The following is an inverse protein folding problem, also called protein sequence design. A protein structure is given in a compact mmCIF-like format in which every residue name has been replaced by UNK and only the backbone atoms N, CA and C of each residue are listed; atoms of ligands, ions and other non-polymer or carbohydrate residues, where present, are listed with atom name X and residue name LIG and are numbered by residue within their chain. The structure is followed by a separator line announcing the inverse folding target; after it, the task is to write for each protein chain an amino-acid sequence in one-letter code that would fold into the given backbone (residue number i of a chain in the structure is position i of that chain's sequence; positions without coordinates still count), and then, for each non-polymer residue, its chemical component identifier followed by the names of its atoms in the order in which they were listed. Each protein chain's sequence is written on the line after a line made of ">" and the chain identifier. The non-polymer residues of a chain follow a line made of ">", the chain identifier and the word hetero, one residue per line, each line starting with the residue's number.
data_IF_986371834364
#
_entry.id   IF_986371834364
#
_cell.length_a   1.000
_cell.length_b   1.000
_cell.length_c   1.000
_cell.angle_alpha   90.00
_cell.angle_beta   90.00
_cell.angle_gamma   90.00
#
_symmetry.space_group_name_H-M   'P 1'
#
loop_
_entity.id
_entity.type
_entity.pdbx_description
1 polymer ?
#
# COMPACT_ATOMS: atom_id res chain seq x y z
N UNK A 1 -6.89 5.45 2.69
CA UNK A 1 -6.73 5.34 1.31
C UNK A 1 -5.39 5.49 0.81
N UNK A 2 -5.06 4.53 -0.21
CA UNK A 2 -4.18 5.08 -1.04
C UNK A 2 -4.39 5.82 -1.97
N UNK A 3 -3.65 6.20 -2.15
CA UNK A 3 -3.80 7.89 -3.03
C UNK A 3 -2.17 7.71 -4.25
N UNK A 4 -1.48 7.30 -3.98
CA UNK A 4 0.07 7.22 -4.92
C UNK A 4 0.68 5.99 -4.68
N UNK A 5 1.01 5.14 -5.46
CA UNK A 5 1.74 4.00 -5.50
C UNK A 5 2.99 4.12 -6.90
N UNK A 6 4.35 4.31 -6.15
CA UNK A 6 5.12 3.94 -6.84
C UNK A 6 5.57 1.94 -6.53
N UNK A 7 5.92 1.49 -7.49
CA UNK A 7 6.50 0.35 -7.52
C UNK A 7 6.82 -0.37 -9.28
N UNK A 8 7.84 -1.37 -9.38
CA UNK A 8 8.38 -1.86 -10.29
C UNK A 8 7.86 -3.29 -10.31
N UNK A 9 6.51 -3.71 -9.93
CA UNK A 9 6.02 -5.19 -9.72
C UNK A 9 5.16 -5.07 -11.32
N UNK A 10 5.37 -5.97 -11.51
CA UNK A 10 5.30 -6.29 -13.12
C UNK A 10 3.82 -6.04 -13.20
N UNK A 11 2.58 -6.10 -12.59
CA UNK A 11 1.55 -6.73 -12.84
C UNK A 11 1.31 -5.59 -12.72
N UNK A 12 1.66 -4.47 -11.32
CA UNK A 12 1.19 -2.81 -10.61
C UNK A 12 1.69 -1.94 -12.51
N UNK A 13 3.14 -2.30 -12.94
CA UNK A 13 3.55 -1.32 -14.05
C UNK A 13 2.35 -1.39 -15.31
N UNK A 14 1.71 -3.07 -15.51
CA UNK A 14 0.85 -3.12 -16.37
C UNK A 14 -0.71 -2.66 -16.33
N UNK A 15 -0.99 -2.26 -15.33
CA UNK A 15 -2.16 -2.00 -14.98
C UNK A 15 -2.10 -0.13 -14.06
N UNK A 16 -1.39 0.37 -13.61
CA UNK A 16 -1.20 1.58 -12.95
C UNK A 16 -2.11 2.25 -13.69
N UNK A 17 -2.13 2.78 -14.40
CA UNK A 17 -3.46 3.83 -15.40
C UNK A 17 -4.48 3.84 -15.64
N UNK A 18 -4.68 2.80 -14.98
CA UNK A 18 -5.96 2.47 -14.74
C UNK A 18 -6.65 2.46 -13.76
N UNK A 19 -5.98 1.69 -12.42
CA UNK A 19 -6.22 1.89 -11.15
C UNK A 19 -6.58 3.27 -10.63
N UNK A 20 -7.50 2.99 -9.81
CA UNK A 20 -8.51 4.11 -9.01
C UNK A 20 -7.70 3.85 -7.51
N UNK A 21 -7.52 5.10 -6.65
CA UNK A 21 -7.73 5.02 -5.60
C UNK A 21 -7.94 3.71 -4.67
N UNK A 22 -7.43 3.52 -3.00
CA UNK A 22 -8.31 2.26 -2.37
C UNK A 22 -8.15 2.83 -1.44
N UNK A 23 -9.36 1.97 -0.35
CA UNK A 23 -9.78 2.34 0.90
C UNK A 23 -9.00 0.76 1.89
N UNK A 24 -8.28 1.74 2.06
CA UNK A 24 -7.28 0.59 3.37
C UNK A 24 -7.65 0.51 4.31
N UNK A 25 -7.85 -0.11 5.80
CA UNK A 25 -8.10 -0.34 6.66
C UNK A 25 -7.54 -0.97 7.75
N UNK A 26 -6.55 -0.20 8.24
CA UNK A 26 -5.52 -0.74 9.36
C UNK A 26 -6.03 -1.35 10.86
N UNK A 27 -5.41 -2.61 11.47
CA UNK A 27 -5.92 -3.04 12.70
C UNK A 27 -4.85 -3.42 13.13
N UNK A 28 -4.47 -3.75 14.02
CA UNK A 28 -3.59 -4.39 14.78
C UNK A 28 -4.25 -5.49 15.27
N UNK A 29 -3.59 -6.61 15.25
CA UNK A 29 -3.85 -8.34 16.04
C UNK A 29 -3.88 -8.10 16.83
N UNK A 30 -4.34 -9.48 17.67
CA UNK A 30 -4.30 -9.73 19.43
C UNK A 30 -2.75 -9.76 19.48
N UNK A 31 -1.85 -10.65 18.78
CA UNK A 31 -0.88 -10.88 18.61
C UNK A 31 0.25 -9.66 18.45
N UNK A 32 -0.03 -8.94 18.58
CA UNK A 32 0.83 -7.39 18.13
C UNK A 32 0.99 -7.19 16.38
N UNK A 33 0.27 -8.32 15.82
CA UNK A 33 0.49 -7.85 13.89
C UNK A 33 -0.39 -7.07 13.40
N UNK A 34 -0.18 -6.38 12.13
CA UNK A 34 -0.46 -5.52 11.23
C UNK A 34 -1.44 -5.94 10.44
N UNK A 35 -2.75 -6.51 10.27
CA UNK A 35 -3.83 -6.30 9.49
C UNK A 35 -3.84 -4.70 8.61
N UNK A 36 -3.73 -5.36 7.15
CA UNK A 36 -4.01 -3.98 6.10
C UNK A 36 -5.07 -4.72 5.29
N UNK A 37 -6.92 -4.52 5.28
CA UNK A 37 -7.69 -4.68 4.43
C UNK A 37 -7.37 -3.74 3.49
N UNK A 38 -7.81 -4.10 2.23
CA UNK A 38 -7.79 -3.37 1.14
C UNK A 38 -8.79 -3.44 0.19
N UNK A 39 -9.48 -2.16 -0.09
CA UNK A 39 -11.03 -2.56 -1.57
C UNK A 39 -10.46 -1.73 -2.72
N UNK A 40 -10.80 -2.47 -3.43
CA UNK A 40 -10.34 -1.88 -4.73
C UNK A 40 -11.49 -1.86 -5.80
N UNK A 41 -11.41 -0.44 -6.24
CA UNK A 41 -12.80 -0.86 -7.17
C UNK A 41 -12.56 -0.97 -9.06
N UNK A 42 -12.55 -2.62 -8.97
CA UNK A 42 -11.79 -3.29 -10.39
C UNK A 42 -13.22 -3.11 -11.71
N UNK A 43 -13.52 -2.26 -12.27
CA UNK A 43 -14.20 -1.95 -13.16
C UNK A 43 -15.62 -1.72 -12.37
N UNK A 44 -16.39 -3.05 -12.40
CA UNK A 44 -17.74 -3.03 -11.97
C UNK A 44 -18.17 -3.29 -10.50
N UNK A 45 -16.90 -4.45 -10.00
CA UNK A 45 -16.66 -4.99 -9.30
C UNK A 45 -15.84 -4.54 -7.86
N UNK A 46 -16.23 -4.13 -6.23
CA UNK A 46 -14.99 -3.89 -5.58
C UNK A 46 -14.57 -5.41 -5.18
N UNK A 47 -13.10 -5.86 -5.39
CA UNK A 47 -12.07 -6.73 -4.85
C UNK A 47 -12.37 -6.10 -3.61
N UNK A 48 -12.05 -7.51 -2.66
CA UNK A 48 -11.51 -6.91 -0.87
C UNK A 48 -10.92 -8.11 -0.66
N UNK A 49 -9.12 -7.85 -0.36
CA UNK A 49 -8.51 -8.74 -0.20
C UNK A 49 -7.58 -8.02 1.45
N UNK A 50 -6.90 -9.14 2.20
CA UNK A 50 -5.92 -8.67 3.27
C UNK A 50 -5.03 -9.04 3.45
N UNK A 51 -3.64 -8.24 3.76
CA UNK A 51 -2.37 -8.57 4.22
C UNK A 51 -2.05 -8.91 5.59
N UNK A 52 -1.67 -9.66 6.04
CA UNK A 52 -1.36 -9.84 7.56
C UNK A 52 -0.01 -9.42 7.71
N UNK A 53 0.63 -9.24 8.52
CA UNK A 53 1.86 -9.11 9.02
C UNK A 53 2.06 -9.13 10.48
N UNK A 54 3.16 -9.82 10.84
CA UNK A 54 3.74 -9.90 11.81
C UNK A 54 4.70 -8.85 12.68
N UNK A 55 4.45 -8.47 13.97
CA UNK A 55 5.91 -7.74 14.00
C UNK A 55 6.92 -7.78 14.22
N UNK A 56 8.02 -7.19 13.94
CA UNK A 56 9.76 -7.93 13.43
C UNK A 56 11.00 -7.73 14.86
N UNK A 57 9.79 -7.20 16.04
CA UNK A 57 10.92 -6.83 17.14
C UNK A 57 10.87 -4.77 16.85
N UNK A 58 11.47 -4.47 15.64
CA UNK A 58 11.36 -3.72 15.47
C UNK A 58 10.29 -2.33 15.28
N UNK A 59 9.84 -0.78 16.37
CA UNK A 59 8.62 -0.24 16.05
C UNK A 59 8.52 0.14 14.40
N UNK A 60 7.43 -0.16 13.87
CA UNK A 60 7.19 0.69 11.99
C UNK A 60 7.56 -0.64 10.94
N UNK A 61 8.35 -1.91 11.59
CA UNK A 61 8.53 -2.65 10.90
C UNK A 61 7.57 -4.27 11.06
N UNK A 62 7.52 -4.59 9.74
CA UNK A 62 6.62 -5.84 10.63
C UNK A 62 6.93 -7.02 9.46
N UNK A 63 6.59 -8.23 9.27
CA UNK A 63 7.29 -9.02 8.41
C UNK A 63 6.09 -9.99 7.80
N UNK A 64 5.52 -10.14 6.47
CA UNK A 64 4.18 -10.51 6.26
C UNK A 64 5.02 -11.76 5.31
N UNK A 65 4.24 -12.88 5.42
CA UNK A 65 4.25 -14.57 4.66
C UNK A 65 3.72 -14.44 4.08
N UNK A 66 4.02 -14.73 2.46
CA UNK A 66 2.83 -14.75 0.96
C UNK A 66 3.35 -16.37 1.02
N UNK A 67 2.46 -16.99 1.42
CA UNK A 67 2.75 -18.53 1.19
C UNK A 67 3.57 -19.09 2.19
N UNK A 68 4.25 -20.35 1.89
CA UNK A 68 5.13 -21.30 2.46
C UNK A 68 6.52 -20.58 2.11
N UNK A 69 7.17 -19.37 1.42
CA UNK A 69 8.71 -19.44 0.94
C UNK A 69 8.49 -17.45 0.98
N UNK A 70 7.53 -16.68 0.32
CA UNK A 70 7.42 -15.58 0.11
C UNK A 70 7.71 -14.59 1.29
N UNK A 71 8.89 -13.62 1.79
CA UNK A 71 8.80 -12.80 2.90
C UNK A 71 8.22 -11.37 2.27
N UNK A 72 7.47 -11.01 3.07
CA UNK A 72 7.26 -9.33 2.46
C UNK A 72 7.36 -8.63 3.57
N UNK A 73 8.52 -7.66 3.48
CA UNK A 73 8.82 -6.87 4.52
C UNK A 73 7.81 -5.40 4.45
N UNK A 74 7.22 -5.21 5.32
CA UNK A 74 6.55 -3.77 5.62
C UNK A 74 7.00 -2.16 6.55
N UNK A 75 7.61 -1.77 6.04
CA UNK A 75 8.85 -0.26 6.52
C UNK A 75 7.66 0.68 6.69
N UNK A 76 6.73 1.47 7.50
CA UNK A 76 6.56 2.69 7.97
C UNK A 76 7.71 3.30 8.08
N UNK A 77 7.58 4.53 6.51
CA UNK A 77 8.92 5.08 6.48
C UNK A 77 8.53 6.76 7.18
N UNK A 78 7.59 6.91 7.02
CA UNK A 78 7.10 8.28 7.95
C UNK A 78 5.46 8.00 8.01
N UNK A 79 4.77 8.95 9.39
CA UNK A 79 4.20 9.09 9.05
C UNK A 79 3.54 10.77 9.96
N UNK A 80 2.73 10.53 10.22
CA UNK A 80 1.76 12.01 11.33
C UNK A 80 0.96 11.54 12.34
N UNK A 81 0.11 10.01 11.85
CA UNK A 81 -1.06 9.27 12.17
C UNK A 81 -1.55 9.63 12.16
N UNK A 82 -2.10 10.83 11.53
CA UNK A 82 -2.98 11.71 11.56
C UNK A 82 -3.68 11.47 10.55
N UNK A 83 -3.23 12.16 9.01
CA UNK A 83 -3.70 12.54 8.00
C UNK A 83 -2.94 11.55 6.86
N UNK A 84 -1.60 10.72 6.90
CA UNK A 84 -0.62 10.13 6.21
C UNK A 84 -0.09 9.35 6.73
N UNK A 85 -0.01 7.72 5.79
CA UNK A 85 1.83 7.57 5.99
C UNK A 85 1.96 7.22 4.84
N UNK A 86 3.29 6.90 4.90
CA UNK A 86 4.15 6.37 3.52
C UNK A 86 4.73 4.91 4.40
N UNK A 87 4.55 4.26 3.23
CA UNK A 87 4.50 2.54 3.52
C UNK A 87 5.75 2.09 2.79
N UNK A 88 6.97 1.62 3.07
CA UNK A 88 7.66 0.58 2.08
C UNK A 88 7.47 -0.62 1.92
N UNK A 89 7.35 -1.39 1.17
CA UNK A 89 6.95 -2.71 1.16
C UNK A 89 8.19 -3.41 -0.01
N UNK A 90 8.73 -4.14 0.75
CA UNK A 90 9.88 -5.53 0.22
C UNK A 90 9.04 -6.53 -0.37
N UNK A 91 9.25 -7.16 -1.13
CA UNK A 91 9.05 -8.47 -1.86
C UNK A 91 10.02 -9.00 -1.81
N UNK A 92 10.12 -9.76 -1.32
CA UNK A 92 12.01 -10.89 -1.16
C UNK A 92 11.51 -12.45 -1.84
N UNK A 93 11.56 -12.11 -3.06
CA UNK A 93 10.57 -14.03 -3.85
C UNK A 93 12.36 -13.96 -4.81
N UNK A 94 12.80 -14.95 -5.15
CA UNK A 94 13.81 -15.47 -6.32
C UNK A 94 13.68 -14.88 -7.73
N UNK A 95 12.60 -14.70 -7.94
CA UNK A 95 12.62 -14.82 -9.62
C UNK A 95 11.65 -13.50 -10.04
N UNK A 96 10.68 -12.81 -8.60
CA UNK A 96 10.42 -11.14 -9.18
C UNK A 96 10.15 -10.76 -7.87
N UNK A 97 11.92 -10.31 -7.16
CA UNK A 97 11.97 -8.76 -6.76
C UNK A 97 10.83 -8.00 -6.73
N UNK A 98 10.47 -7.23 -5.66
CA UNK A 98 9.64 -6.21 -5.67
C UNK A 98 9.82 -5.09 -4.76
N UNK A 99 9.87 -4.18 -4.57
CA UNK A 99 9.94 -2.77 -4.23
C UNK A 99 8.57 -1.57 -4.54
N UNK A 100 8.00 -1.49 -3.24
CA UNK A 100 6.74 -0.41 -3.99
C UNK A 100 7.12 0.37 -2.24
N UNK A 101 6.08 1.43 -3.03
CA UNK A 101 6.19 2.52 -2.01
C UNK A 101 4.82 3.34 -2.43
N UNK A 102 3.98 2.95 -0.86
CA UNK A 102 2.64 3.62 -1.21
C UNK A 102 2.12 4.94 -0.11
N UNK A 103 1.52 5.60 -0.58
CA UNK A 103 1.01 6.87 0.32
C UNK A 103 -0.33 6.69 0.72
N UNK A 104 -0.61 6.20 1.77
CA UNK A 104 -1.59 6.18 2.63
C UNK A 104 -2.60 7.67 2.69
N UNK A 105 -3.25 7.95 2.84
CA UNK A 105 -3.95 9.51 3.08
C UNK A 105 -5.01 9.11 3.79
N UNK A 106 -5.51 10.06 4.90
CA UNK A 106 -7.25 9.92 5.43
C UNK A 106 -7.89 10.44 4.69
N UNK A 107 -8.05 11.07 4.02
CA UNK A 107 -8.54 11.58 2.70
C UNK A 107 -8.22 11.08 1.59
N UNK A 108 -9.20 11.17 0.47
CA UNK A 108 -9.28 10.25 -1.12
C UNK A 108 -8.08 11.19 -1.43
N UNK A 109 -7.47 12.20 -1.47
CA UNK A 109 -6.65 12.58 -2.16
C UNK A 109 -4.99 12.88 -1.13
N UNK A 110 -3.83 13.27 -2.23
CA UNK A 110 -2.96 13.86 -0.79
C UNK A 110 -2.72 15.18 -1.02
N UNK A 111 -2.41 16.13 -0.37
CA UNK A 111 -1.74 17.74 -0.95
C UNK A 111 -0.88 17.43 -1.03
N UNK A 112 -0.12 18.42 -2.21
CA UNK A 112 1.19 18.39 -3.30
C UNK A 112 2.28 18.33 -1.92
N UNK A 113 2.11 18.85 -0.67
CA UNK A 113 3.58 18.60 0.15
C UNK A 113 3.84 17.39 0.98
N UNK A 114 2.67 16.25 1.10
CA UNK A 114 2.46 15.08 1.17
C UNK A 114 2.95 14.21 -0.03
N UNK A 115 2.65 14.44 -1.56
CA UNK A 115 2.71 13.66 -2.67
C UNK A 115 4.58 14.07 -2.89
N UNK A 116 4.59 15.24 -2.36
CA UNK A 116 6.34 15.79 -2.57
C UNK A 116 7.61 14.77 -2.09
N UNK A 117 6.77 14.33 -0.64
CA UNK A 117 6.98 13.63 0.38
C UNK A 117 7.92 12.21 0.26
N UNK A 118 6.72 11.50 -0.79
CA UNK A 118 6.69 10.49 -1.40
C UNK A 118 7.82 10.31 -3.00
N UNK A 119 7.64 11.41 -3.20
CA UNK A 119 8.68 11.74 -4.63
C UNK A 119 9.81 11.72 -4.29
N UNK A 120 10.24 12.12 -3.02
CA UNK A 120 11.68 12.14 -2.61
C UNK A 120 12.25 10.92 -2.11
N UNK A 121 11.67 10.14 -1.64
CA UNK A 121 11.37 8.63 -1.45
C UNK A 121 11.74 7.74 -2.59
N UNK A 122 11.32 7.80 -4.02
CA UNK A 122 11.38 7.26 -4.78
C UNK A 122 12.78 6.86 -5.19
N UNK A 123 13.74 7.90 -5.41
CA UNK A 123 15.31 7.36 -5.86
C UNK A 123 15.56 6.66 -4.81
N UNK A 124 15.75 6.83 -3.73
CA UNK A 124 16.36 6.05 -2.89
C UNK A 124 16.18 4.41 -2.32
N UNK A 125 14.61 4.34 -2.91
CA UNK A 125 14.14 2.75 -3.01
C UNK A 125 14.68 2.16 -3.94
N UNK A 126 15.39 3.03 -5.17
CA UNK A 126 15.95 2.64 -6.47
C UNK A 126 14.50 2.19 -7.72
N UNK A 127 13.06 3.19 -7.23
CA UNK A 127 12.42 3.48 -7.95
C UNK A 127 12.72 4.58 -8.89
N UNK A 128 11.86 4.05 -9.97
CA UNK A 128 11.99 5.96 -10.76
C UNK A 128 10.39 6.75 -10.74
N UNK A 129 10.41 7.37 -11.75
CA UNK A 129 9.07 8.71 -11.57
C UNK A 129 7.63 7.46 -12.23
N UNK A 130 8.31 7.07 -13.22
CA UNK A 130 7.39 6.57 -14.44
C UNK A 130 7.27 5.33 -13.77
N UNK A 131 7.37 4.79 -12.86
CA UNK A 131 7.01 3.74 -12.11
C UNK A 131 5.94 4.10 -10.96
N UNK A 132 5.22 5.60 -10.99
CA UNK A 132 4.72 6.37 -10.37
C UNK A 132 3.34 6.44 -10.68
N UNK A 133 2.35 5.87 -9.92
CA UNK A 133 0.71 6.12 -10.26
C UNK A 133 0.17 6.76 -9.08
N UNK A 134 -0.10 8.31 -9.37
CA UNK A 134 -1.17 9.42 -8.32
C UNK A 134 -2.60 8.78 -8.97
N UNK A 135 -3.34 8.19 -7.81
CA UNK A 135 -4.25 7.56 -8.09
C UNK A 135 -5.84 8.75 -7.78
N UNK A 136 -6.42 8.59 -8.94
CA UNK A 136 -7.75 9.33 -8.99
C UNK A 136 -8.59 9.04 -7.81
N UNK A 137 -9.68 9.91 -7.52
CA UNK A 137 -10.50 9.41 -6.13
C UNK A 137 -11.35 8.13 -6.57
N UNK A 138 -11.52 7.72 -5.57
CA UNK A 138 -12.73 6.48 -5.74
C UNK A 138 -14.11 7.43 -6.17
N UNK A 139 -14.61 6.45 -7.20
CA UNK A 139 -15.84 6.33 -7.56
C UNK A 139 -16.57 5.45 -6.28
N UNK A 140 -17.86 5.77 -5.79
CA UNK A 140 -18.64 4.74 -4.87
C UNK A 140 -18.64 3.52 -4.88
N UNK A 141 -17.44 2.81 -4.39
CA UNK A 141 -17.64 1.68 -3.64
C UNK A 141 -19.01 1.40 -3.16
N UNK A 142 -20.55 0.68 -3.59
CA UNK A 142 -21.50 0.89 -2.53
C UNK A 142 -20.77 -0.02 -1.31
N UNK A 143 -21.21 0.62 -0.38
CA UNK A 143 -20.79 0.31 1.17
C UNK A 143 -21.74 -1.48 1.46
N UNK A 144 -20.93 -2.43 1.15
CA UNK A 144 -21.14 -3.92 1.32
C UNK A 144 -20.75 -3.99 2.94
N UNK A 145 -22.19 -2.77 3.69
CA UNK A 145 -22.14 -4.01 4.76
C UNK A 145 -22.01 -5.22 5.35
N UNK A 146 -21.82 -5.07 6.63
CA UNK A 146 -20.85 -6.37 6.89
C UNK A 146 -19.88 -7.17 6.63
N UNK A 147 -18.94 -7.24 7.88
CA UNK A 147 -18.01 -8.34 7.97
C UNK A 147 -18.76 -9.04 8.35
N UNK A 148 -18.74 -10.23 7.59
CA UNK A 148 -20.22 -11.22 8.36
C UNK A 148 -18.67 -12.44 8.23
#
# INVERSE_FOLDING_TARGET
>A
HVTATASNCSMFLKMKDRMKASITTISFTPEGGLAMKFVWPLLDKCQKFELLFQQSGQAGHYMGMCGQQHKRDLLVMETDYNHYAILHEAHHSQTEPNTTLQLLTQEQNASPQVLQKLMELIPTMGLTKDMLAILPKLGECPDGTGWH
#
